data_IF_517625258748
#
_entry.id   IF_517625258748
#
_cell.length_a   1.000
_cell.length_b   1.000
_cell.length_c   1.000
_cell.angle_alpha   90.00
_cell.angle_beta   90.00
_cell.angle_gamma   90.00
#
_symmetry.space_group_name_H-M   'P 1'
#
loop_
_entity.id
_entity.type
_entity.pdbx_description
1 polymer ?
#
# COMPACT_ATOMS: atom_id res chain seq x y z
N UNK A 1 8.90 13.45 -13.88
CA UNK A 1 10.29 12.87 -13.54
C UNK A 1 11.26 12.94 -12.72
N UNK A 2 10.92 12.37 -11.17
CA UNK A 2 11.50 12.16 -10.15
C UNK A 2 11.93 11.17 -9.61
N UNK A 3 12.25 10.12 -10.41
CA UNK A 3 12.88 8.49 -9.62
C UNK A 3 13.85 9.11 -9.11
N UNK A 4 14.49 9.59 -8.65
CA UNK A 4 15.70 9.40 -7.57
C UNK A 4 14.91 9.95 -6.10
N UNK A 5 14.24 10.91 -5.81
CA UNK A 5 13.43 11.09 -5.14
C UNK A 5 12.15 9.96 -4.60
N UNK A 6 11.75 9.32 -5.16
CA UNK A 6 10.93 8.55 -4.86
C UNK A 6 11.36 7.28 -4.62
N UNK A 7 12.92 7.08 -5.54
CA UNK A 7 13.49 5.73 -5.02
C UNK A 7 14.29 6.17 -3.15
N UNK A 8 14.93 7.50 -2.97
CA UNK A 8 15.30 7.77 -2.14
C UNK A 8 13.90 7.37 -0.69
N UNK A 9 12.82 7.63 -0.71
CA UNK A 9 11.72 7.73 -0.50
C UNK A 9 11.00 6.44 0.13
N UNK A 10 11.76 5.65 -1.20
CA UNK A 10 10.93 3.85 -0.80
C UNK A 10 12.18 2.95 -0.09
N UNK A 11 13.20 3.41 -0.21
CA UNK A 11 14.54 2.70 0.34
C UNK A 11 14.49 3.59 2.01
N UNK A 12 13.99 4.54 2.19
CA UNK A 12 13.47 5.06 3.53
C UNK A 12 12.73 4.32 4.33
N UNK A 13 11.41 4.40 3.33
CA UNK A 13 10.35 3.58 4.52
C UNK A 13 10.97 2.11 4.51
N UNK A 14 11.53 1.36 3.43
CA UNK A 14 12.31 0.19 4.05
C UNK A 14 12.88 -0.51 5.00
N UNK A 15 13.82 0.82 4.73
CA UNK A 15 14.83 1.04 6.28
C UNK A 15 13.71 1.21 7.48
N UNK A 16 12.55 2.21 7.48
CA UNK A 16 11.72 2.12 8.58
C UNK A 16 11.17 0.96 8.81
N UNK A 17 11.48 -0.78 8.05
CA UNK A 17 10.43 -1.91 8.62
C UNK A 17 9.10 -1.53 7.46
N UNK A 18 8.49 -0.47 6.74
CA UNK A 18 7.94 -1.19 6.09
C UNK A 18 8.08 -1.70 4.39
N UNK A 19 7.19 -2.66 4.05
CA UNK A 19 6.71 -3.06 2.97
C UNK A 19 6.39 -2.15 2.07
N UNK A 20 6.78 -1.88 0.68
CA UNK A 20 6.15 -0.99 -0.64
C UNK A 20 6.35 -1.64 -1.29
N UNK A 21 4.60 -1.36 -2.61
CA UNK A 21 4.49 -1.88 -3.98
C UNK A 21 3.20 -0.94 -4.06
N UNK A 22 2.88 -1.66 -5.25
CA UNK A 22 1.03 -0.84 -5.30
C UNK A 22 0.51 -1.89 -5.15
N UNK A 23 -0.72 -0.93 -4.61
CA UNK A 23 -1.93 -1.68 -3.76
C UNK A 23 -2.90 -2.29 -4.57
N UNK A 24 -3.38 -4.10 -4.51
CA UNK A 24 -4.16 -4.92 -5.60
C UNK A 24 -5.49 -5.07 -4.70
N UNK A 25 -6.41 -4.62 -5.11
CA UNK A 25 -7.72 -5.39 -4.02
C UNK A 25 -8.56 -5.93 -4.95
N UNK A 26 -8.53 -7.78 -4.95
CA UNK A 26 -8.89 -8.51 -5.58
C UNK A 26 -9.61 -9.75 -4.98
N UNK A 27 -10.23 -9.75 -4.14
CA UNK A 27 -11.52 -10.87 -3.33
C UNK A 27 -9.67 -10.85 -1.93
N UNK A 28 -9.36 -9.84 -1.75
CA UNK A 28 -8.62 -9.51 -0.69
C UNK A 28 -7.44 -8.19 -0.68
N UNK A 29 -6.68 -7.70 0.12
CA UNK A 29 -5.92 -6.81 0.25
C UNK A 29 -4.37 -7.38 -0.35
N UNK A 30 -3.95 -6.92 -1.30
CA UNK A 30 -2.42 -7.64 -1.71
C UNK A 30 -1.40 -6.33 -1.84
N UNK A 31 -0.37 -6.15 -1.99
CA UNK A 31 0.35 -5.24 -2.27
C UNK A 31 1.43 -5.74 -3.08
N UNK A 32 1.42 -5.25 -4.58
CA UNK A 32 2.10 -6.41 -5.43
C UNK A 32 3.56 -5.57 -5.27
N UNK A 33 4.94 -6.40 -5.20
CA UNK A 33 6.39 -5.82 -5.44
C UNK A 33 6.51 -5.82 -7.00
N UNK A 34 7.71 -4.68 -6.68
CA UNK A 34 8.54 -4.51 -8.15
C UNK A 34 8.93 -5.15 -8.39
N UNK A 35 9.36 -6.89 -7.96
CA UNK A 35 9.11 -7.82 -8.87
C UNK A 35 7.93 -8.58 -9.49
N UNK A 36 7.50 -8.04 -9.10
CA UNK A 36 5.44 -8.70 -9.54
C UNK A 36 4.84 -9.50 -9.03
N UNK A 37 5.25 -10.02 -7.41
CA UNK A 37 5.29 -10.66 -6.82
C UNK A 37 4.16 -9.95 -5.35
N UNK A 38 2.73 -11.06 -5.47
CA UNK A 38 1.50 -10.47 -4.76
C UNK A 38 2.17 -10.67 -3.59
N UNK A 39 1.97 -9.61 -2.14
CA UNK A 39 2.13 -10.07 -0.77
C UNK A 39 0.64 -9.64 -0.34
N UNK A 40 0.33 -10.66 0.42
CA UNK A 40 -1.15 -10.34 1.19
C UNK A 40 -0.49 -9.18 2.33
N UNK A 41 -1.72 -8.63 2.64
CA UNK A 41 -1.82 -7.51 3.67
C UNK A 41 -2.21 -8.77 4.77
N UNK A 42 -2.01 -8.35 5.97
CA UNK A 42 -2.43 -9.09 7.28
C UNK A 42 -3.43 -8.94 7.66
N UNK A 43 -4.73 -9.06 8.45
CA UNK A 43 -5.26 -8.23 9.04
C UNK A 43 -4.76 -7.51 9.74
N UNK A 44 -5.30 -6.55 10.65
CA UNK A 44 -4.67 -5.41 11.48
C UNK A 44 -3.30 -4.92 11.03
N UNK A 45 -2.58 -4.85 10.11
CA UNK A 45 -1.97 -4.68 9.64
C UNK A 45 -1.54 -2.71 9.42
N UNK A 46 -0.90 -1.85 9.16
CA UNK A 46 -1.39 -0.46 9.25
C UNK A 46 -0.90 -0.57 7.34
N UNK A 47 -2.16 -0.32 6.72
CA UNK A 47 -2.27 0.17 5.59
C UNK A 47 -1.83 1.55 4.93
N UNK A 48 -1.42 1.98 4.37
CA UNK A 48 -1.38 3.36 3.46
C UNK A 48 -0.86 3.51 2.00
N UNK A 49 -1.74 4.58 1.71
CA UNK A 49 -1.61 4.76 0.29
C UNK A 49 -0.42 6.48 -0.31
N UNK A 50 -0.18 6.75 -1.43
CA UNK A 50 0.13 8.13 -1.43
C UNK A 50 -0.49 8.72 -2.07
N UNK A 51 -1.04 9.07 -1.43
CA UNK A 51 -1.90 10.46 -2.29
C UNK A 51 -1.54 11.52 -2.57
N UNK A 52 -1.34 12.30 -3.36
CA UNK A 52 -0.86 13.44 -3.62
C UNK A 52 0.84 13.91 -3.24
N UNK A 53 1.54 12.14 -2.92
CA UNK A 53 2.71 12.94 -1.45
C UNK A 53 2.70 12.51 -0.64
N UNK A 54 1.16 12.49 -0.09
CA UNK A 54 1.29 12.38 1.27
C UNK A 54 0.69 10.56 1.46
N UNK A 55 1.35 10.27 2.45
CA UNK A 55 0.71 8.89 2.88
C UNK A 55 -0.41 8.90 3.95
N UNK A 56 -1.56 8.28 3.13
CA UNK A 56 -2.79 8.22 3.67
C UNK A 56 -3.30 6.83 4.13
N UNK A 57 -3.31 6.85 5.19
CA UNK A 57 -3.93 5.50 6.36
C UNK A 57 -5.23 5.27 5.91
N UNK A 58 -5.41 3.88 5.03
CA UNK A 58 -6.43 3.43 4.69
C UNK A 58 -7.43 2.46 5.98
N UNK A 59 -8.74 2.66 5.91
CA UNK A 59 -9.32 1.77 6.93
C UNK A 59 -10.14 0.85 6.34
N UNK A 60 -10.63 -0.08 6.70
CA UNK A 60 -11.58 -1.30 5.85
C UNK A 60 -12.53 -0.88 5.35
N UNK A 61 -13.37 0.77 5.56
CA UNK A 61 -14.21 0.84 5.04
C UNK A 61 -13.68 1.63 3.20
N UNK A 62 -12.39 2.07 3.52
CA UNK A 62 -11.47 2.92 2.57
C UNK A 62 -11.97 1.88 1.76
N UNK A 63 -10.97 0.45 1.76
CA UNK A 63 -11.05 -0.45 0.99
C UNK A 63 -12.10 -0.62 0.47
N UNK A 64 -13.43 -0.91 0.60
CA UNK A 64 -14.73 -1.32 0.08
C UNK A 64 -15.25 -0.51 -0.61
N UNK A 65 -14.50 1.07 -0.65
CA UNK A 65 -15.07 2.19 -1.68
C UNK A 65 -15.07 2.14 -2.88
N UNK A 66 -15.82 1.79 -3.86
CA UNK A 66 -15.81 1.38 -5.44
C UNK A 66 -16.19 3.00 -6.30
N UNK A 67 -15.13 3.10 -7.30
CA UNK A 67 -15.35 3.98 -8.30
C UNK A 67 -17.05 3.86 -9.23
N UNK A 68 -17.64 4.77 -9.64
CA UNK A 68 -18.56 4.47 -10.75
C UNK A 68 -18.86 3.40 -11.65
N UNK A 69 -17.43 2.95 -11.78
CA UNK A 69 -17.37 2.11 -12.68
C UNK A 69 -17.17 0.72 -11.91
N UNK A 70 -17.25 0.67 -10.76
CA UNK A 70 -17.39 -0.60 -9.83
C UNK A 70 -15.94 -1.04 -9.10
N UNK A 71 -14.73 -0.40 -9.56
CA UNK A 71 -13.35 -0.64 -9.58
C UNK A 71 -12.97 0.25 -7.58
N UNK A 72 -12.29 -0.84 -6.99
CA UNK A 72 -11.63 0.28 -5.83
C UNK A 72 -10.84 1.18 -6.27
N UNK A 73 -11.41 2.20 -5.41
CA UNK A 73 -10.97 3.68 -6.11
C UNK A 73 -9.44 3.59 -5.74
N UNK A 74 -9.05 2.68 -4.51
CA UNK A 74 -7.18 2.96 -4.17
C UNK A 74 -6.62 2.24 -4.68
N UNK A 75 -6.85 0.96 -5.99
CA UNK A 75 -6.08 -0.07 -6.78
C UNK A 75 -5.31 0.59 -7.69
N UNK A 76 -4.19 -0.03 -7.19
CA UNK A 76 -3.32 0.49 -8.67
C UNK A 76 -2.36 1.48 -7.92
N UNK A 77 -2.69 2.16 -7.25
CA UNK A 77 -1.89 3.13 -6.18
C UNK A 77 -0.68 2.93 -5.56
N UNK A 78 0.15 3.46 -5.29
CA UNK A 78 1.85 3.58 -4.57
C UNK A 78 0.95 3.18 -2.89
N UNK A 79 1.61 2.42 -2.32
CA UNK A 79 1.38 1.99 -1.35
C UNK A 79 2.43 1.28 -0.38
N UNK A 80 1.89 1.39 1.03
CA UNK A 80 2.97 0.38 2.00
C UNK A 80 2.58 0.19 2.97
N UNK A 81 2.62 -1.00 3.21
CA UNK A 81 1.93 -1.19 4.83
C UNK A 81 3.25 -1.80 5.93
N UNK A 82 3.02 -1.68 7.02
CA UNK A 82 3.78 -2.11 8.16
C UNK A 82 2.84 -3.37 9.54
N UNK A 83 3.62 -3.93 9.09
CA UNK A 83 3.14 -5.47 10.18
C UNK A 83 4.45 -5.20 11.28
N UNK A 84 3.40 -4.35 12.26
CA UNK A 84 4.10 -3.89 13.27
C UNK A 84 4.41 -5.39 14.26
N UNK A 85 5.37 -5.76 14.77
CA UNK A 85 5.52 -7.10 15.12
C UNK A 85 5.06 -7.03 16.14
N UNK A 86 4.16 -7.78 16.57
CA UNK A 86 3.09 -8.62 17.51
C UNK A 86 1.88 -7.50 18.42
N UNK A 87 1.04 -7.91 17.83
CA UNK A 87 0.18 -7.73 19.10
C UNK A 87 0.75 -8.66 19.73
N UNK A 88 1.35 -8.50 21.59
CA UNK A 88 1.24 -9.59 22.26
C UNK A 88 -0.01 -9.80 22.90
#
# INVERSE_FOLDING_TARGET
>A
MFLLADSIRKTANILDGWQVGNLVIEDGVFIQLDSGDLMPVAPGAILEVCNDGQWQRLSESDIEVKTIDGWPAYAGMDARFFVGGLAI
#
